data_IF_094354922483
#
_entry.id   IF_094354922483
#
_cell.length_a   1.000
_cell.length_b   1.000
_cell.length_c   1.000
_cell.angle_alpha   90.00
_cell.angle_beta   90.00
_cell.angle_gamma   90.00
#
_symmetry.space_group_name_H-M   'P 1'
#
loop_
_entity.id
_entity.type
_entity.pdbx_description
1 polymer ?
#
# COMPACT_ATOMS: atom_id res chain seq x y z
N UNK A 1 -18.03 -13.02 5.44
CA UNK A 1 -18.18 -11.97 6.44
C UNK A 1 -17.51 -10.67 5.47
N UNK A 2 -18.43 -9.49 5.21
CA UNK A 2 -17.99 -8.50 4.57
C UNK A 2 -18.31 -7.39 5.69
N UNK A 3 -17.34 -6.36 5.64
CA UNK A 3 -17.39 -5.52 6.76
C UNK A 3 -16.98 -4.32 5.34
N UNK A 4 -16.94 -2.66 6.11
CA UNK A 4 -16.61 -1.44 5.81
C UNK A 4 -15.22 -1.17 6.38
N UNK A 5 -14.38 -0.32 5.05
CA UNK A 5 -12.91 0.10 5.77
C UNK A 5 -13.10 1.45 5.60
N UNK A 6 -12.17 2.23 5.74
CA UNK A 6 -12.63 3.77 6.10
C UNK A 6 -12.74 4.37 4.38
N UNK A 7 -12.38 3.47 3.76
CA UNK A 7 -12.81 4.06 2.20
C UNK A 7 -13.92 3.56 1.79
N UNK A 8 -15.23 4.15 1.19
CA UNK A 8 -16.43 4.03 0.53
C UNK A 8 -16.38 2.85 -0.59
N UNK A 9 -14.97 2.42 -1.07
CA UNK A 9 -15.06 1.83 -1.99
C UNK A 9 -14.05 0.52 -2.37
N UNK A 10 -13.51 0.48 -1.15
CA UNK A 10 -12.38 -0.73 -0.79
C UNK A 10 -13.14 -1.45 0.30
N UNK A 11 -13.67 -2.64 0.10
CA UNK A 11 -14.57 -3.08 1.70
C UNK A 11 -13.57 -3.78 1.93
N UNK A 12 -13.59 -5.09 2.60
CA UNK A 12 -13.14 -5.84 3.44
C UNK A 12 -13.81 -7.04 3.67
N UNK A 13 -13.34 -8.28 3.55
CA UNK A 13 -13.88 -9.78 3.32
C UNK A 13 -13.04 -10.38 4.15
N UNK A 14 -13.92 -10.78 5.15
CA UNK A 14 -13.48 -11.76 6.17
C UNK A 14 -13.64 -12.97 5.89
N UNK A 15 -12.92 -14.16 6.19
CA UNK A 15 -13.23 -15.74 5.81
C UNK A 15 -12.37 -16.49 6.91
N UNK A 16 -12.41 -17.69 7.36
CA UNK A 16 -11.43 -18.71 7.42
C UNK A 16 -10.83 -19.79 6.47
N UNK A 17 -9.92 -19.40 6.63
CA UNK A 17 -8.82 -20.70 5.50
C UNK A 17 -8.21 -21.36 5.99
N UNK A 18 -7.60 -22.21 5.71
CA UNK A 18 -5.82 -22.63 6.47
C UNK A 18 -5.24 -22.72 5.04
N UNK A 19 -3.94 -22.09 6.08
CA UNK A 19 -2.92 -21.69 5.02
C UNK A 19 -1.56 -22.02 6.16
N UNK A 20 -0.33 -22.21 5.44
CA UNK A 20 0.61 -22.57 6.20
C UNK A 20 0.65 -23.63 7.73
N UNK A 21 -0.59 -24.47 7.34
CA UNK A 21 -0.83 -25.31 8.26
C UNK A 21 -1.44 -25.39 9.30
N UNK A 22 -1.86 -24.13 9.31
CA UNK A 22 -2.89 -23.29 10.34
C UNK A 22 -4.43 -22.82 9.95
N UNK A 23 -5.01 -23.11 11.02
CA UNK A 23 -6.64 -22.14 10.53
C UNK A 23 -6.23 -20.71 10.62
N UNK A 24 -6.40 -19.86 10.00
CA UNK A 24 -6.11 -18.41 10.11
C UNK A 24 -7.71 -17.90 9.88
N UNK A 25 -8.17 -16.43 9.85
CA UNK A 25 -8.77 -15.52 9.67
C UNK A 25 -7.91 -14.64 8.74
N UNK A 26 -8.70 -14.64 7.11
CA UNK A 26 -8.24 -14.16 6.20
C UNK A 26 -8.69 -12.75 6.20
N UNK A 27 -8.04 -11.45 6.48
CA UNK A 27 -8.55 -10.41 6.14
C UNK A 27 -8.51 -9.93 4.72
N UNK A 28 -9.07 -9.82 3.60
CA UNK A 28 -8.81 -9.48 1.81
C UNK A 28 -9.18 -8.14 2.26
N UNK A 29 -8.63 -7.06 1.82
CA UNK A 29 -9.08 -5.35 0.95
C UNK A 29 -8.52 -5.39 0.26
N UNK A 30 -8.50 -4.05 -0.69
CA UNK A 30 -7.97 -3.62 -1.84
C UNK A 30 -7.37 -2.15 -1.71
N UNK A 31 -6.57 -2.18 -2.71
CA UNK A 31 -5.82 -0.42 -3.21
C UNK A 31 -7.16 0.06 -4.95
N UNK A 32 -6.54 1.17 -5.02
CA UNK A 32 -7.79 1.36 -6.16
C UNK A 32 -6.55 1.94 -7.27
N UNK A 33 -5.23 0.79 -7.68
CA UNK A 33 -3.97 1.46 -8.21
C UNK A 33 -2.98 1.99 -7.44
N UNK A 34 -2.27 2.55 -7.56
CA UNK A 34 -1.04 3.01 -6.92
C UNK A 34 -1.64 3.70 -5.61
N UNK A 35 -0.81 3.52 -5.09
CA UNK A 35 -1.32 4.05 -3.19
C UNK A 35 -0.67 5.05 -2.77
N UNK A 36 0.40 5.26 -3.84
CA UNK A 36 1.58 5.94 -2.83
C UNK A 36 2.11 7.33 -4.60
N UNK A 37 2.50 8.11 -4.30
CA UNK A 37 3.01 9.27 -5.40
C UNK A 37 4.16 9.40 -5.03
N UNK A 38 5.17 9.70 -6.24
CA UNK A 38 6.81 10.53 -5.94
C UNK A 38 6.02 11.45 -6.14
N UNK A 39 6.95 12.91 -5.49
CA UNK A 39 7.02 14.26 -5.96
C UNK A 39 8.71 14.88 -5.60
N UNK A 40 8.80 15.74 -5.70
CA UNK A 40 9.93 16.76 -5.66
C UNK A 40 9.62 17.45 -4.31
N UNK A 41 10.91 17.58 -3.64
CA UNK A 41 10.57 18.48 -2.18
C UNK A 41 10.51 19.76 -2.16
N UNK A 42 9.67 20.28 -1.44
CA UNK A 42 8.89 21.54 -1.33
C UNK A 42 9.57 22.59 -2.17
N UNK A 43 10.98 22.91 -2.55
CA UNK A 43 11.58 24.07 -3.05
C UNK A 43 11.57 23.54 -4.82
N UNK A 44 11.22 22.45 -4.97
CA UNK A 44 11.47 21.73 -6.08
C UNK A 44 10.41 21.45 -6.94
N UNK A 45 8.81 21.73 -6.42
CA UNK A 45 7.57 21.55 -6.85
C UNK A 45 7.24 22.88 -7.92
N UNK A 46 7.26 24.15 -7.56
CA UNK A 46 6.49 25.13 -8.71
C UNK A 46 7.79 25.09 -10.07
N UNK A 47 7.51 25.42 -10.82
CA UNK A 47 7.84 25.85 -12.43
C UNK A 47 8.89 26.45 -12.17
N UNK A 48 8.69 27.91 -11.24
CA UNK A 48 9.48 28.75 -11.01
C UNK A 48 10.40 28.80 -9.86
N UNK A 49 10.28 27.61 -9.33
CA UNK A 49 11.21 27.81 -7.98
C UNK A 49 12.37 27.37 -8.24
N UNK A 50 13.22 26.94 -9.10
CA UNK A 50 14.39 26.64 -9.53
C UNK A 50 14.57 26.12 -10.99
N UNK A 51 15.97 26.35 -11.31
CA UNK A 51 16.42 25.99 -12.86
C UNK A 51 15.64 24.57 -12.91
N UNK A 52 15.33 24.12 -14.24
CA UNK A 52 14.99 22.93 -14.74
C UNK A 52 16.24 21.61 -14.63
N UNK A 53 17.23 22.34 -14.60
CA UNK A 53 18.48 21.60 -14.50
C UNK A 53 18.92 21.03 -13.54
N UNK A 54 18.47 21.61 -12.01
CA UNK A 54 18.60 20.80 -10.87
C UNK A 54 17.90 19.93 -10.56
N UNK A 55 16.43 19.97 -11.67
CA UNK A 55 15.60 18.57 -11.17
C UNK A 55 16.20 17.38 -11.55
N UNK A 56 17.31 17.39 -12.25
CA UNK A 56 17.69 15.93 -12.15
C UNK A 56 18.87 15.18 -11.30
N UNK A 57 19.05 16.29 -10.46
CA UNK A 57 19.92 15.84 -9.19
C UNK A 57 18.88 15.99 -7.89
N UNK A 58 17.86 16.88 -8.27
CA UNK A 58 16.71 17.04 -7.24
C UNK A 58 16.34 15.85 -6.01
N UNK A 59 16.45 15.81 -4.92
CA UNK A 59 15.59 14.93 -4.19
C UNK A 59 14.23 14.37 -4.17
N UNK A 60 13.37 13.43 -4.37
CA UNK A 60 11.71 13.18 -4.52
C UNK A 60 11.85 12.48 -3.35
N UNK A 61 10.19 12.39 -2.76
CA UNK A 61 10.14 11.63 -1.64
C UNK A 61 8.18 11.17 -2.06
N UNK A 62 8.93 10.26 -1.56
CA UNK A 62 6.79 9.71 -1.70
C UNK A 62 5.99 9.82 -0.34
N UNK A 63 4.57 10.50 -1.25
CA UNK A 63 3.57 10.72 -0.43
C UNK A 63 2.22 10.31 -0.42
N UNK A 64 1.33 10.55 -0.05
CA UNK A 64 -0.07 9.40 -0.28
C UNK A 64 -0.86 10.46 -0.29
N UNK A 65 -1.41 10.64 -2.04
CA UNK A 65 -2.60 10.97 -2.34
C UNK A 65 -3.46 11.48 -1.73
N UNK A 66 -4.60 12.77 -1.34
CA UNK A 66 -5.73 12.78 -0.24
C UNK A 66 -6.60 11.84 -0.86
N UNK A 67 -6.89 11.55 -2.20
CA UNK A 67 -8.14 10.29 -2.25
C UNK A 67 -7.88 9.31 -2.36
N UNK A 68 -6.32 8.48 -1.73
CA UNK A 68 -5.91 7.12 -1.07
C UNK A 68 -5.61 7.35 0.27
N UNK A 69 -6.04 8.65 1.24
CA UNK A 69 -5.49 8.42 2.29
C UNK A 69 -6.59 7.52 2.93
N UNK A 70 -7.63 6.91 2.87
CA UNK A 70 -8.42 6.55 3.96
C UNK A 70 -7.86 4.93 3.90
N UNK A 71 -7.78 4.24 2.50
CA UNK A 71 -7.17 3.63 1.92
C UNK A 71 -6.10 3.02 2.69
N UNK A 72 -5.01 3.84 3.16
CA UNK A 72 -3.54 4.02 3.83
C UNK A 72 -3.84 3.97 4.95
N UNK A 73 -4.97 4.80 5.82
CA UNK A 73 -5.34 4.18 7.09
C UNK A 73 -6.23 3.09 7.52
N UNK A 74 -6.92 2.29 6.11
CA UNK A 74 -7.72 1.16 6.24
C UNK A 74 -6.55 0.41 6.70
N UNK A 75 -5.67 0.24 5.88
CA UNK A 75 -4.08 -0.82 5.55
C UNK A 75 -3.74 -0.85 6.87
N UNK A 76 -3.26 0.71 7.82
CA UNK A 76 -2.50 0.97 8.79
C UNK A 76 -3.33 0.31 10.41
N UNK A 77 -4.82 0.41 9.88
CA UNK A 77 -5.79 -0.19 10.76
C UNK A 77 -5.50 -1.54 10.97
N UNK A 78 -5.85 -2.15 10.11
CA UNK A 78 -5.78 -3.57 9.36
C UNK A 78 -4.32 -4.46 10.21
N UNK A 79 -3.79 -4.24 9.51
CA UNK A 79 -2.19 -4.45 9.38
C UNK A 79 -1.57 -4.50 11.83
N UNK A 80 -2.44 -3.97 12.08
CA UNK A 80 -1.92 -3.84 13.89
C UNK A 80 -2.66 -5.43 14.30
N UNK A 81 -3.45 -5.82 13.86
CA UNK A 81 -4.13 -7.17 14.27
C UNK A 81 -3.88 -8.09 13.06
N UNK A 82 -2.86 -8.25 12.23
CA UNK A 82 -2.79 -9.52 11.26
C UNK A 82 -0.92 -9.50 12.22
N UNK A 83 -0.93 -10.98 11.34
CA UNK A 83 0.57 -11.38 11.98
C UNK A 83 1.26 -11.39 10.61
N UNK A 84 0.71 -11.72 9.24
CA UNK A 84 1.18 -11.52 8.13
C UNK A 84 0.49 -11.07 6.89
N UNK A 85 0.77 -10.50 6.14
CA UNK A 85 0.28 -9.75 4.76
C UNK A 85 0.77 -10.60 3.53
N UNK A 86 -0.14 -10.85 2.52
CA UNK A 86 -0.05 -11.47 1.25
C UNK A 86 -0.44 -10.75 0.17
N UNK A 87 0.51 -10.22 -0.35
CA UNK A 87 0.64 -9.42 -1.73
C UNK A 87 -0.78 -9.93 -2.67
N UNK A 88 -1.63 -10.00 -3.35
CA UNK A 88 -2.72 -10.40 -4.11
C UNK A 88 -2.57 -9.16 -5.47
N UNK A 89 -1.85 -8.12 -5.45
CA UNK A 89 -1.74 -7.27 -6.86
C UNK A 89 -1.75 -8.16 -8.26
N UNK A 90 -1.76 -7.61 -9.53
CA UNK A 90 -1.43 -7.92 -10.48
C UNK A 90 -0.15 -8.38 -10.37
N UNK A 91 0.13 -9.64 -11.58
CA UNK A 91 1.62 -10.13 -11.39
C UNK A 91 2.39 -10.04 -12.51
N UNK A 92 2.82 -8.38 -12.56
CA UNK A 92 3.46 -7.31 -13.55
C UNK A 92 4.44 -6.83 -12.94
N UNK A 93 4.90 -5.73 -13.62
CA UNK A 93 5.93 -4.60 -12.83
C UNK A 93 5.16 -3.81 -12.23
N UNK A 94 3.86 -3.70 -12.71
CA UNK A 94 3.24 -2.38 -11.82
C UNK A 94 2.26 -2.78 -10.45
N UNK A 95 1.43 -4.02 -10.76
CA UNK A 95 1.50 -4.87 -9.70
C UNK A 95 2.01 -5.32 -8.71
N UNK A 96 3.49 -5.08 -8.88
CA UNK A 96 4.87 -5.35 -8.01
C UNK A 96 5.37 -3.96 -7.68
N UNK A 97 5.32 -3.14 -7.95
CA UNK A 97 5.51 -1.95 -7.53
C UNK A 97 4.16 -1.36 -6.46
N UNK A 98 3.23 -1.81 -6.74
CA UNK A 98 1.98 -1.34 -5.60
C UNK A 98 2.27 -2.43 -4.82
N UNK A 99 2.14 -3.40 -4.93
CA UNK A 99 2.34 -4.09 -3.76
C UNK A 99 3.83 -3.87 -2.77
N UNK A 100 4.90 -3.29 -3.08
CA UNK A 100 6.37 -2.63 -2.25
C UNK A 100 5.16 -0.86 -1.99
N UNK A 101 4.16 -0.87 -2.37
CA UNK A 101 3.42 0.95 -1.92
C UNK A 101 2.54 0.17 -0.76
N UNK A 102 2.05 -1.40 -0.78
CA UNK A 102 1.44 -1.28 0.47
C UNK A 102 2.20 -1.85 1.68
N UNK A 103 3.34 -2.60 1.18
CA UNK A 103 4.15 -3.07 2.28
C UNK A 103 4.55 -2.03 3.19
N UNK A 104 5.16 -0.78 2.32
CA UNK A 104 5.76 0.29 2.90
C UNK A 104 5.09 0.74 3.46
N UNK A 105 4.09 1.29 3.91
CA UNK A 105 2.64 1.78 4.50
C UNK A 105 2.84 0.31 5.51
N UNK A 106 2.41 -0.83 5.50
CA UNK A 106 2.11 -1.55 6.15
C UNK A 106 3.21 -2.32 7.57
N UNK A 107 4.65 -1.88 6.79
CA UNK A 107 6.04 -2.17 8.04
C UNK A 107 5.99 -0.99 8.83
N UNK A 108 5.68 0.33 8.05
CA UNK A 108 5.64 1.63 8.90
C UNK A 108 5.05 1.45 10.35
N UNK A 109 3.98 0.82 10.41
CA UNK A 109 3.21 0.55 11.34
C UNK A 109 3.83 -0.95 11.91
N UNK A 110 4.07 -2.24 11.58
CA UNK A 110 4.78 -3.26 12.08
C UNK A 110 5.54 -3.75 11.38
N UNK A 111 7.05 -3.44 11.68
CA UNK A 111 8.58 -3.86 11.00
C UNK A 111 8.76 -4.93 10.74
N UNK A 112 8.33 -5.54 11.68
CA UNK A 112 8.24 -7.10 11.51
C UNK A 112 7.35 -8.17 11.12
N UNK A 113 6.74 -7.56 10.31
CA UNK A 113 5.37 -8.28 9.56
C UNK A 113 5.93 -9.19 8.63
N UNK A 114 5.34 -10.37 8.73
CA UNK A 114 6.02 -11.33 7.61
C UNK A 114 5.43 -10.93 5.93
N UNK A 115 5.78 -11.02 5.26
CA UNK A 115 5.29 -10.50 3.93
C UNK A 115 5.36 -11.51 3.09
N UNK A 116 4.40 -12.00 2.19
CA UNK A 116 4.28 -12.77 1.40
C UNK A 116 3.42 -12.12 -0.06
N UNK A 117 3.94 -12.99 -1.05
CA UNK A 117 3.59 -12.68 -2.70
C UNK A 117 2.56 -13.80 -2.84
N UNK A 118 1.51 -14.03 -3.61
CA UNK A 118 0.84 -14.57 -4.29
C UNK A 118 0.69 -14.46 -5.40
N UNK A 119 1.07 -15.59 -6.56
CA UNK A 119 1.56 -15.87 -7.88
C UNK A 119 0.42 -16.21 -8.99
N UNK A 120 -0.44 -15.64 -9.56
CA UNK A 120 -1.44 -16.05 -10.38
C UNK A 120 -1.05 -15.32 -11.60
N UNK A 121 -2.20 -16.38 -12.61
CA UNK A 121 -1.84 -16.10 -14.25
C UNK A 121 -3.58 -15.79 -14.72
#
# INVERSE_FOLDING_TARGET
RRREGISKFNKIYEFEHHLFGQNVTVTMTSVSGHLLGLEFKAPFQKWHSCNPFLLFDAEVEKYCPDNMIQIKRTLEKEVRQCQALIIWTDCDREGENIGFEIIDVCKAVKPNLQVFRAKFS
#
